data_IF_874471966147
#
_entry.id   IF_874471966147
#
_cell.length_a   1.000
_cell.length_b   1.000
_cell.length_c   1.000
_cell.angle_alpha   90.00
_cell.angle_beta   90.00
_cell.angle_gamma   90.00
#
_symmetry.space_group_name_H-M   'P 1'
#
loop_
_entity.id
_entity.type
_entity.pdbx_description
1 polymer ?
2 polymer ?
#
# COMPACT_ATOMS: atom_id res chain seq x y z
N UNK A 1 -10.19 -23.85 -7.27
CA UNK A 1 -9.77 -23.34 -5.98
C UNK A 1 -8.47 -24.01 -5.54
N UNK A 2 -7.50 -23.19 -5.14
CA UNK A 2 -6.13 -23.62 -4.83
C UNK A 2 -5.46 -22.65 -3.87
N UNK A 3 -4.26 -22.89 -3.39
CA UNK A 3 -3.69 -21.92 -2.47
C UNK A 3 -3.52 -20.57 -3.13
N UNK A 4 -3.64 -19.50 -2.37
CA UNK A 4 -3.64 -18.18 -2.93
C UNK A 4 -2.55 -17.34 -2.30
N UNK A 5 -1.89 -16.52 -3.09
CA UNK A 5 -0.84 -15.68 -2.58
C UNK A 5 -1.46 -14.74 -1.61
N UNK A 6 -0.76 -14.44 -0.54
CA UNK A 6 -1.27 -13.53 0.46
C UNK A 6 -0.26 -12.47 0.61
N UNK A 7 -0.67 -11.22 0.53
CA UNK A 7 0.22 -10.15 0.87
C UNK A 7 -0.32 -9.61 2.13
N UNK A 8 0.52 -9.51 3.14
CA UNK A 8 0.14 -9.07 4.45
C UNK A 8 0.93 -7.85 4.74
N UNK A 9 0.28 -6.79 5.16
CA UNK A 9 0.95 -5.56 5.39
C UNK A 9 0.55 -5.08 6.71
N UNK A 10 1.52 -4.71 7.51
CA UNK A 10 1.30 -4.29 8.85
C UNK A 10 1.57 -2.84 8.80
N UNK A 11 0.67 -2.02 9.32
CA UNK A 11 0.78 -0.59 9.20
C UNK A 11 0.96 0.04 10.54
N UNK A 12 1.75 1.08 10.62
CA UNK A 12 1.78 1.92 11.76
C UNK A 12 1.85 3.35 11.27
N UNK A 13 1.16 4.26 11.92
CA UNK A 13 1.38 5.64 11.79
C UNK A 13 1.23 6.17 13.15
N UNK A 14 2.12 7.03 13.62
CA UNK A 14 2.00 7.53 14.97
C UNK A 14 0.80 8.38 15.03
N UNK A 15 -0.03 8.17 16.01
CA UNK A 15 -1.29 8.87 15.95
C UNK A 15 -2.23 8.34 14.88
N UNK A 16 -2.25 7.03 14.77
CA UNK A 16 -3.25 6.37 13.99
C UNK A 16 -4.53 6.38 14.77
N UNK A 17 -4.38 6.69 16.05
CA UNK A 17 -5.49 6.65 16.99
C UNK A 17 -6.28 7.95 17.04
N UNK A 18 -5.85 8.98 16.31
CA UNK A 18 -6.38 10.33 16.52
C UNK A 18 -7.51 10.74 15.60
N UNK A 19 -7.23 11.06 14.36
CA UNK A 19 -8.31 11.52 13.50
C UNK A 19 -8.79 10.47 12.54
N UNK A 20 -8.82 9.23 13.00
CA UNK A 20 -9.27 8.15 12.16
C UNK A 20 -8.55 8.10 10.84
N UNK A 21 -7.24 8.11 10.90
CA UNK A 21 -6.42 7.85 9.75
C UNK A 21 -6.96 6.66 9.03
N UNK A 22 -6.98 5.55 9.74
CA UNK A 22 -7.17 4.29 9.08
C UNK A 22 -8.63 3.92 9.04
N UNK A 23 -9.47 4.93 9.21
CA UNK A 23 -10.91 4.73 9.37
C UNK A 23 -11.46 3.94 8.24
N UNK A 24 -10.97 4.18 7.05
CA UNK A 24 -11.62 3.67 5.88
C UNK A 24 -11.06 2.37 5.42
N UNK A 25 -10.23 1.75 6.24
CA UNK A 25 -9.50 0.57 5.84
C UNK A 25 -10.08 -0.63 6.49
N UNK A 26 -10.12 -1.76 5.80
CA UNK A 26 -10.61 -2.98 6.39
C UNK A 26 -9.44 -3.75 6.85
N UNK A 27 -9.59 -4.40 7.98
CA UNK A 27 -8.52 -5.14 8.54
C UNK A 27 -8.78 -6.62 8.45
N UNK A 28 -9.48 -7.00 7.40
CA UNK A 28 -9.93 -8.35 7.19
C UNK A 28 -9.32 -8.79 5.88
N UNK A 29 -9.22 -10.09 5.66
CA UNK A 29 -8.68 -10.57 4.41
C UNK A 29 -9.61 -10.15 3.32
N UNK A 30 -9.07 -9.79 2.18
CA UNK A 30 -9.88 -9.49 1.04
C UNK A 30 -9.26 -10.31 -0.02
N UNK A 31 -10.07 -10.76 -0.95
CA UNK A 31 -9.56 -11.49 -2.07
C UNK A 31 -9.74 -10.59 -3.24
N UNK A 32 -8.74 -10.53 -4.08
CA UNK A 32 -8.80 -9.73 -5.30
C UNK A 32 -8.22 -10.49 -6.47
N UNK A 33 -8.66 -10.12 -7.65
CA UNK A 33 -8.18 -10.66 -8.91
C UNK A 33 -6.88 -10.06 -9.33
N UNK A 34 -6.06 -10.82 -10.01
CA UNK A 34 -4.75 -10.37 -10.38
C UNK A 34 -4.79 -9.20 -11.33
N UNK A 35 -5.84 -9.11 -12.10
CA UNK A 35 -5.95 -8.09 -13.10
C UNK A 35 -6.02 -6.71 -12.51
N UNK A 36 -6.48 -6.59 -11.28
CA UNK A 36 -6.69 -5.30 -10.68
C UNK A 36 -5.41 -4.60 -10.32
N UNK A 37 -5.49 -3.29 -10.19
CA UNK A 37 -4.40 -2.50 -9.72
C UNK A 37 -4.91 -1.91 -8.45
N UNK A 38 -4.18 -2.11 -7.39
CA UNK A 38 -4.58 -1.61 -6.12
C UNK A 38 -4.01 -0.25 -5.84
N UNK A 39 -4.86 0.71 -5.53
CA UNK A 39 -4.33 2.00 -5.22
C UNK A 39 -4.49 2.37 -3.77
N UNK A 40 -3.60 3.24 -3.29
CA UNK A 40 -3.60 3.76 -1.93
C UNK A 40 -3.60 5.27 -1.90
N UNK A 41 -4.61 5.88 -1.32
CA UNK A 41 -4.82 7.29 -1.49
C UNK A 41 -5.65 8.02 -0.48
N UNK A 42 -5.72 9.31 -0.65
CA UNK A 42 -6.65 10.13 0.06
C UNK A 42 -7.95 10.25 -0.67
N UNK A 43 -8.09 9.61 -1.80
CA UNK A 43 -9.29 9.77 -2.57
C UNK A 43 -10.15 8.56 -2.53
N UNK A 44 -11.33 8.74 -1.98
CA UNK A 44 -12.24 7.66 -1.77
C UNK A 44 -12.58 7.07 -3.10
N UNK A 45 -12.72 7.93 -4.09
CA UNK A 45 -12.82 7.50 -5.46
C UNK A 45 -11.48 6.96 -5.86
N UNK A 46 -11.50 5.89 -6.64
CA UNK A 46 -10.29 5.31 -7.22
C UNK A 46 -9.18 4.92 -6.26
N UNK A 47 -9.54 4.42 -5.10
CA UNK A 47 -8.61 3.76 -4.23
C UNK A 47 -9.30 2.66 -3.50
N UNK A 48 -8.70 1.50 -3.46
CA UNK A 48 -9.18 0.45 -2.63
C UNK A 48 -8.97 0.79 -1.22
N UNK A 49 -7.84 1.39 -0.91
CA UNK A 49 -7.54 1.74 0.44
C UNK A 49 -7.34 3.22 0.56
N UNK A 50 -8.03 3.81 1.52
CA UNK A 50 -8.11 5.23 1.62
C UNK A 50 -7.61 5.68 2.94
N UNK A 51 -6.78 6.70 2.94
CA UNK A 51 -6.29 7.27 4.17
C UNK A 51 -6.84 8.67 4.32
N UNK A 52 -7.47 8.95 5.44
CA UNK A 52 -8.01 10.26 5.69
C UNK A 52 -6.90 11.09 6.25
N UNK A 53 -5.99 11.51 5.41
CA UNK A 53 -4.92 12.39 5.84
C UNK A 53 -4.77 13.57 4.90
N UNK A 54 -4.68 14.76 5.44
CA UNK A 54 -4.44 15.91 4.61
C UNK A 54 -3.12 15.74 3.85
N UNK A 55 -2.19 15.00 4.43
CA UNK A 55 -0.85 14.91 3.87
C UNK A 55 -0.62 13.77 2.89
N UNK A 56 -1.47 12.76 2.87
CA UNK A 56 -1.26 11.73 1.86
C UNK A 56 -1.81 12.22 0.55
N UNK A 57 -1.01 12.13 -0.51
CA UNK A 57 -1.43 12.57 -1.84
C UNK A 57 -2.72 11.92 -2.22
N UNK A 58 -3.46 12.56 -3.11
CA UNK A 58 -4.78 12.07 -3.41
C UNK A 58 -4.73 10.63 -3.79
N UNK A 59 -3.68 10.26 -4.52
CA UNK A 59 -3.30 8.88 -4.79
C UNK A 59 -1.85 8.76 -4.44
N UNK A 60 -1.49 7.80 -3.62
CA UNK A 60 -0.14 7.75 -3.11
C UNK A 60 0.81 6.78 -3.73
N UNK A 61 0.38 5.55 -3.91
CA UNK A 61 1.18 4.57 -4.55
C UNK A 61 0.27 3.50 -4.95
N UNK A 62 0.71 2.62 -5.82
CA UNK A 62 -0.12 1.53 -6.25
C UNK A 62 0.68 0.28 -6.43
N UNK A 63 0.01 -0.83 -6.23
CA UNK A 63 0.47 -2.17 -6.43
C UNK A 63 -0.16 -2.81 -7.62
N UNK A 64 0.52 -3.80 -8.13
CA UNK A 64 0.21 -4.34 -9.42
C UNK A 64 0.90 -5.66 -9.43
N UNK A 65 0.20 -6.72 -9.77
CA UNK A 65 0.86 -8.00 -9.76
C UNK A 65 1.33 -8.36 -11.12
N UNK A 66 2.19 -9.36 -11.18
CA UNK A 66 2.63 -9.91 -12.42
C UNK A 66 3.34 -11.17 -12.07
N UNK A 67 3.96 -11.83 -13.02
CA UNK A 67 4.89 -12.88 -12.70
C UNK A 67 6.19 -12.76 -13.43
N UNK A 68 7.27 -13.17 -12.79
CA UNK A 68 8.57 -12.96 -13.34
C UNK A 68 8.67 -13.97 -14.41
N UNK A 69 9.73 -13.89 -15.17
CA UNK A 69 9.82 -14.61 -16.40
C UNK A 69 9.97 -16.08 -16.33
N UNK A 70 10.74 -16.55 -15.38
CA UNK A 70 10.92 -17.97 -15.24
C UNK A 70 10.23 -18.48 -14.03
N UNK A 71 9.37 -17.66 -13.46
CA UNK A 71 8.72 -17.97 -12.21
C UNK A 71 7.32 -18.42 -12.45
N UNK A 72 6.82 -19.25 -11.55
CA UNK A 72 5.50 -19.81 -11.65
C UNK A 72 4.59 -19.23 -10.63
N UNK A 73 5.03 -18.16 -9.99
CA UNK A 73 4.20 -17.45 -9.03
C UNK A 73 4.17 -15.98 -9.27
N UNK A 74 3.13 -15.35 -8.76
CA UNK A 74 2.92 -13.93 -8.79
C UNK A 74 3.75 -13.10 -7.89
N UNK A 75 4.15 -11.93 -8.36
CA UNK A 75 4.95 -10.99 -7.61
C UNK A 75 4.27 -9.68 -7.71
N UNK A 76 4.66 -8.73 -6.88
CA UNK A 76 4.06 -7.43 -6.85
C UNK A 76 5.06 -6.38 -7.26
N UNK A 77 4.55 -5.29 -7.80
CA UNK A 77 5.33 -4.17 -8.24
C UNK A 77 4.71 -2.98 -7.63
N UNK A 78 5.48 -2.06 -7.11
CA UNK A 78 4.92 -0.91 -6.45
C UNK A 78 5.33 0.33 -7.18
N UNK A 79 4.43 1.24 -7.46
CA UNK A 79 4.78 2.45 -8.17
C UNK A 79 4.36 3.61 -7.37
N UNK A 80 5.17 4.64 -7.35
CA UNK A 80 4.82 5.84 -6.65
C UNK A 80 3.94 6.76 -7.43
N UNK A 81 3.22 7.64 -6.78
CA UNK A 81 2.27 8.43 -7.51
C UNK A 81 2.10 9.77 -6.95
N UNK A 82 3.10 10.28 -6.28
CA UNK A 82 2.97 11.47 -5.52
C UNK A 82 4.08 12.38 -5.94
N UNK A 83 3.76 13.53 -6.51
CA UNK A 83 4.80 14.47 -6.83
C UNK A 83 5.41 14.94 -5.53
N UNK A 84 4.53 15.13 -4.56
CA UNK A 84 4.91 15.68 -3.28
C UNK A 84 5.96 14.84 -2.57
N UNK A 85 5.54 13.69 -2.07
CA UNK A 85 6.34 12.89 -1.16
C UNK A 85 6.92 11.62 -1.80
N UNK A 86 8.18 11.34 -1.53
CA UNK A 86 8.81 10.13 -2.03
C UNK A 86 8.39 8.93 -1.25
N UNK A 87 8.48 7.77 -1.86
CA UNK A 87 8.12 6.51 -1.28
C UNK A 87 9.42 5.88 -1.07
N UNK A 88 9.69 5.42 0.13
CA UNK A 88 10.93 4.80 0.43
C UNK A 88 10.61 3.35 0.58
N UNK A 89 11.30 2.51 -0.15
CA UNK A 89 11.16 1.10 0.02
C UNK A 89 12.48 0.51 0.41
N UNK A 90 12.62 0.14 1.67
CA UNK A 90 13.86 -0.42 2.14
C UNK A 90 14.98 0.51 1.77
N UNK A 91 14.87 1.77 2.14
CA UNK A 91 15.97 2.72 2.00
C UNK A 91 16.20 3.34 0.65
N UNK A 92 15.39 3.00 -0.32
CA UNK A 92 15.60 3.48 -1.65
C UNK A 92 14.44 4.34 -1.84
N UNK A 93 14.62 5.54 -2.36
CA UNK A 93 13.53 6.46 -2.51
C UNK A 93 12.99 6.41 -3.91
N UNK A 94 11.68 6.40 -4.04
CA UNK A 94 11.04 6.40 -5.32
C UNK A 94 10.37 7.74 -5.54
N UNK A 95 10.77 8.41 -6.59
CA UNK A 95 10.15 9.66 -6.97
C UNK A 95 8.90 9.42 -7.74
N UNK A 96 8.31 10.51 -8.19
CA UNK A 96 7.07 10.46 -8.92
C UNK A 96 7.15 9.48 -10.06
N UNK A 97 6.32 8.46 -9.99
CA UNK A 97 6.17 7.48 -11.04
C UNK A 97 7.35 6.58 -11.20
N UNK A 98 8.30 6.63 -10.28
CA UNK A 98 9.26 5.56 -10.24
C UNK A 98 8.59 4.32 -9.77
N UNK A 99 9.07 3.16 -10.18
CA UNK A 99 8.49 1.93 -9.69
C UNK A 99 9.54 0.88 -9.43
N UNK A 100 9.21 -0.16 -8.68
CA UNK A 100 10.09 -1.31 -8.64
C UNK A 100 9.41 -2.56 -8.20
N UNK A 101 10.14 -3.65 -8.33
CA UNK A 101 9.64 -4.94 -7.96
C UNK A 101 9.81 -5.09 -6.49
N UNK A 102 8.78 -5.60 -5.86
CA UNK A 102 8.77 -5.80 -4.43
C UNK A 102 9.51 -7.05 -3.95
N UNK A 103 10.28 -6.91 -2.90
CA UNK A 103 10.86 -8.04 -2.25
C UNK A 103 9.77 -8.80 -1.57
N UNK A 104 10.04 -10.02 -1.17
CA UNK A 104 9.04 -10.79 -0.50
C UNK A 104 8.69 -10.06 0.76
N UNK A 105 9.65 -9.44 1.41
CA UNK A 105 9.39 -8.65 2.58
C UNK A 105 10.14 -7.37 2.52
N UNK A 106 9.52 -6.27 2.89
CA UNK A 106 10.14 -4.97 2.86
C UNK A 106 9.47 -3.99 3.76
N UNK A 107 10.05 -2.81 3.92
CA UNK A 107 9.42 -1.73 4.62
C UNK A 107 9.06 -0.81 3.52
N UNK A 108 7.83 -0.36 3.44
CA UNK A 108 7.47 0.69 2.55
C UNK A 108 7.07 1.82 3.44
N UNK A 109 7.55 3.00 3.15
CA UNK A 109 7.37 4.12 4.03
C UNK A 109 7.04 5.38 3.26
N UNK A 110 6.25 6.26 3.83
CA UNK A 110 6.08 7.57 3.24
C UNK A 110 5.47 8.48 4.24
N UNK A 111 6.03 9.68 4.38
CA UNK A 111 5.57 10.55 5.43
C UNK A 111 5.77 9.77 6.69
N UNK A 112 4.82 9.84 7.61
CA UNK A 112 5.01 9.16 8.86
C UNK A 112 4.41 7.79 8.84
N UNK A 113 3.86 7.41 7.71
CA UNK A 113 3.35 6.07 7.54
C UNK A 113 4.44 5.06 7.49
N UNK A 114 4.08 3.86 7.90
CA UNK A 114 4.93 2.69 7.85
C UNK A 114 4.16 1.47 7.50
N UNK A 115 4.63 0.79 6.48
CA UNK A 115 3.98 -0.41 6.07
C UNK A 115 4.93 -1.55 6.02
N UNK A 116 4.68 -2.60 6.75
CA UNK A 116 5.58 -3.69 6.63
C UNK A 116 4.86 -4.72 5.88
N UNK A 117 5.46 -5.19 4.79
CA UNK A 117 4.83 -6.08 3.85
C UNK A 117 5.53 -7.36 3.79
N UNK A 118 4.80 -8.42 3.53
CA UNK A 118 5.28 -9.75 3.60
C UNK A 118 4.36 -10.55 2.75
N UNK A 119 4.93 -11.20 1.75
CA UNK A 119 4.18 -11.96 0.80
C UNK A 119 4.34 -13.41 1.12
N UNK A 120 3.25 -14.17 1.01
CA UNK A 120 3.36 -15.63 1.02
C UNK A 120 2.72 -16.17 -0.23
N UNK A 121 3.53 -16.89 -0.99
CA UNK A 121 3.12 -17.44 -2.28
C UNK A 121 1.89 -18.33 -2.25
N UNK A 122 1.20 -18.43 -3.37
CA UNK A 122 0.10 -19.37 -3.50
C UNK A 122 0.26 -20.14 -4.79
N UNK A 123 -0.57 -21.11 -5.03
CA UNK A 123 -0.67 -21.71 -6.34
C UNK A 123 -1.33 -20.81 -7.35
N UNK A 124 -2.38 -20.14 -6.93
CA UNK A 124 -3.28 -19.50 -7.84
C UNK A 124 -2.67 -18.35 -8.53
N UNK A 125 -3.12 -18.12 -9.75
CA UNK A 125 -2.65 -16.99 -10.49
C UNK A 125 -3.71 -16.00 -10.78
N UNK A 126 -4.98 -16.31 -10.54
CA UNK A 126 -6.02 -15.34 -10.83
C UNK A 126 -6.58 -14.59 -9.68
N UNK A 127 -6.22 -14.95 -8.47
CA UNK A 127 -6.62 -14.18 -7.33
C UNK A 127 -5.50 -14.14 -6.37
N UNK A 128 -5.49 -13.10 -5.57
CA UNK A 128 -4.58 -12.97 -4.46
C UNK A 128 -5.38 -12.35 -3.38
N UNK A 129 -5.00 -12.55 -2.14
CA UNK A 129 -5.63 -11.84 -1.06
C UNK A 129 -4.65 -11.00 -0.33
N UNK A 130 -5.14 -9.89 0.17
CA UNK A 130 -4.38 -8.95 0.94
C UNK A 130 -4.97 -8.86 2.31
N UNK A 131 -4.15 -8.67 3.32
CA UNK A 131 -4.62 -8.53 4.67
C UNK A 131 -3.95 -7.38 5.37
N UNK A 132 -4.67 -6.52 6.04
CA UNK A 132 -4.06 -5.46 6.79
C UNK A 132 -3.94 -5.81 8.26
N UNK A 133 -2.84 -5.43 8.90
CA UNK A 133 -2.64 -5.70 10.30
C UNK A 133 -2.13 -4.48 10.99
N UNK A 134 -2.52 -4.27 12.22
CA UNK A 134 -2.27 -3.04 12.89
C UNK A 134 -1.20 -3.19 13.89
N UNK A 135 -0.28 -2.26 13.88
CA UNK A 135 0.82 -2.33 14.76
C UNK A 135 0.69 -1.32 15.84
N UNK A 136 0.77 -1.77 17.06
CA UNK A 136 0.71 -0.93 18.22
C UNK A 136 1.82 0.07 18.34
N UNK A 137 2.99 -0.27 17.85
CA UNK A 137 4.22 0.43 18.10
C UNK A 137 4.96 0.58 16.81
N UNK A 138 5.87 1.54 16.72
CA UNK A 138 6.62 1.79 15.49
C UNK A 138 7.41 0.59 15.07
N UNK A 139 7.51 0.38 13.77
CA UNK A 139 8.16 -0.80 13.24
C UNK A 139 9.65 -0.58 12.98
N UNK A 140 10.15 0.61 13.28
CA UNK A 140 11.58 0.84 13.20
C UNK A 140 12.23 0.61 14.54
N UNK A 141 13.42 0.02 14.56
CA UNK A 141 14.13 -0.24 15.81
C UNK A 141 13.36 -1.22 16.72
N UNK B 1 -15.43 26.68 2.96
CA UNK B 1 -14.66 25.69 3.70
C UNK B 1 -13.99 24.77 2.74
N UNK B 2 -13.06 23.98 3.26
CA UNK B 2 -12.21 23.07 2.52
C UNK B 2 -12.93 21.82 2.04
N UNK B 3 -12.59 21.31 0.86
CA UNK B 3 -13.15 20.05 0.38
C UNK B 3 -12.07 19.02 0.47
N UNK B 4 -12.29 17.96 1.25
CA UNK B 4 -11.22 17.06 1.63
C UNK B 4 -10.56 16.15 0.62
N UNK B 5 -11.34 15.37 -0.10
CA UNK B 5 -10.75 14.46 -1.04
C UNK B 5 -10.03 15.20 -2.13
N UNK B 6 -10.52 16.35 -2.55
CA UNK B 6 -9.91 17.10 -3.64
C UNK B 6 -8.82 18.10 -3.30
N UNK B 7 -8.62 18.40 -2.04
CA UNK B 7 -7.68 19.44 -1.67
C UNK B 7 -6.31 19.16 -2.20
N UNK B 8 -5.45 20.15 -2.21
CA UNK B 8 -4.04 19.91 -2.46
C UNK B 8 -3.48 19.10 -1.31
N UNK B 9 -2.29 18.57 -1.51
CA UNK B 9 -1.67 17.72 -0.56
C UNK B 9 -0.88 18.67 0.23
N UNK B 10 -0.77 18.45 1.51
CA UNK B 10 -0.24 19.43 2.39
C UNK B 10 1.02 18.85 2.91
N UNK B 11 2.07 19.63 2.94
CA UNK B 11 3.32 19.16 3.46
C UNK B 11 3.55 19.85 4.76
N UNK B 12 4.17 19.14 5.69
CA UNK B 12 4.52 19.70 6.99
C UNK B 12 4.86 18.57 7.93
#
# INVERSE_FOLDING_TARGET
EETVTCLQMTVYHPGQLQCGIFQSISFNREKLPSSEVVKFGRNSNICHYTFQDKQVSRVQFSLQLFKKFNSSVLSFEIKNMSKKTNLIVDSRELGYLNKMDLPYRCMVRFGEYQFLMEKEDGESLEFFETQFILSPRSLLQ
MTSFEDADTEET
#
